data_IF_757211038669
#
_entry.id   IF_757211038669
#
_cell.length_a   1.000
_cell.length_b   1.000
_cell.length_c   1.000
_cell.angle_alpha   90.00
_cell.angle_beta   90.00
_cell.angle_gamma   90.00
#
_symmetry.space_group_name_H-M   'P 1'
#
loop_
_entity.id
_entity.type
_entity.pdbx_description
1 polymer ?
#
# COMPACT_ATOMS: atom_id res chain seq x y z
N UNK A 1 13.19 -27.43 -2.76
CA UNK A 1 12.47 -25.74 -3.44
C UNK A 1 11.07 -25.44 -3.52
N UNK A 2 10.57 -24.21 -3.27
CA UNK A 2 9.36 -24.03 -2.66
C UNK A 2 8.69 -22.88 -4.06
N UNK A 3 8.01 -23.60 -5.11
CA UNK A 3 8.03 -22.38 -5.89
C UNK A 3 6.88 -21.05 -5.36
N UNK A 4 6.69 -20.48 -5.82
CA UNK A 4 6.08 -19.33 -5.27
C UNK A 4 5.58 -18.65 -6.44
N UNK A 5 3.99 -18.53 -6.78
CA UNK A 5 2.80 -18.21 -7.70
C UNK A 5 3.05 -16.88 -7.36
N UNK A 6 3.36 -15.65 -8.47
CA UNK A 6 2.93 -14.57 -8.35
C UNK A 6 2.22 -14.01 -9.74
N UNK A 7 0.98 -13.12 -9.69
CA UNK A 7 0.26 -12.61 -10.87
C UNK A 7 1.02 -10.95 -10.80
N UNK A 8 1.48 -10.42 -11.96
CA UNK A 8 2.17 -9.14 -12.36
C UNK A 8 1.32 -8.69 -13.16
N UNK A 9 0.47 -7.78 -12.37
CA UNK A 9 -0.51 -6.53 -12.96
C UNK A 9 0.16 -5.31 -13.25
N UNK A 10 0.80 -5.13 -14.52
CA UNK A 10 1.98 -3.82 -14.80
C UNK A 10 0.96 -2.92 -14.50
N UNK A 11 -0.33 -2.58 -15.30
CA UNK A 11 -1.24 -1.86 -15.35
C UNK A 11 -0.86 -0.56 -16.14
N UNK A 12 -1.26 0.60 -16.23
CA UNK A 12 -1.26 2.18 -16.85
C UNK A 12 0.17 2.60 -16.24
N UNK A 13 -0.18 3.58 -16.94
CA UNK A 13 1.44 4.77 -17.31
C UNK A 13 2.55 4.35 -16.93
N UNK A 14 3.10 5.06 -15.41
CA UNK A 14 4.63 4.37 -15.08
C UNK A 14 4.97 3.01 -14.43
N UNK A 15 3.17 2.54 -14.05
CA UNK A 15 3.35 1.14 -13.75
C UNK A 15 4.43 -0.01 -14.57
N UNK A 16 4.20 -0.03 -16.18
CA UNK A 16 4.93 -0.85 -16.68
C UNK A 16 6.80 -0.87 -16.71
N UNK A 17 7.10 0.78 -16.58
CA UNK A 17 8.35 1.37 -16.57
C UNK A 17 8.85 0.26 -15.11
N UNK A 18 8.35 0.94 -13.66
CA UNK A 18 8.91 0.05 -12.22
C UNK A 18 8.42 -1.44 -12.29
N UNK A 19 7.72 -1.60 -12.48
CA UNK A 19 7.34 -3.28 -12.70
C UNK A 19 8.96 -3.90 -13.20
N UNK A 20 8.80 -3.44 -14.28
CA UNK A 20 10.46 -3.90 -15.28
C UNK A 20 11.44 -3.62 -14.22
N UNK A 21 12.01 -3.20 -13.28
CA UNK A 21 12.59 -2.94 -12.75
C UNK A 21 12.25 -3.98 -11.19
N UNK A 22 11.23 -4.44 -10.92
CA UNK A 22 10.70 -5.77 -10.02
C UNK A 22 11.09 -6.91 -10.46
N UNK A 23 11.02 -7.18 -11.75
CA UNK A 23 11.24 -8.09 -12.70
C UNK A 23 13.35 -8.19 -12.56
N UNK A 24 13.48 -7.43 -12.92
CA UNK A 24 15.41 -7.39 -12.26
C UNK A 24 15.40 -7.97 -10.82
N UNK A 25 15.15 -7.75 -9.93
CA UNK A 25 15.12 -8.24 -8.23
C UNK A 25 14.56 -9.53 -8.36
N UNK A 26 13.67 -10.19 -8.80
CA UNK A 26 12.97 -11.13 -8.88
C UNK A 26 14.24 -11.87 -9.63
N UNK A 27 14.34 -11.64 -11.04
CA UNK A 27 15.63 -12.67 -11.50
C UNK A 27 17.01 -12.59 -10.81
N UNK A 28 17.21 -11.66 -9.94
CA UNK A 28 18.49 -11.42 -8.99
C UNK A 28 18.18 -13.01 -8.17
N UNK A 29 16.86 -12.87 -7.52
CA UNK A 29 16.68 -13.62 -6.43
C UNK A 29 16.65 -15.20 -7.05
N UNK A 30 16.30 -15.26 -8.09
CA UNK A 30 16.29 -16.77 -8.58
C UNK A 30 17.38 -17.34 -9.13
N UNK A 31 18.61 -16.35 -9.73
CA UNK A 31 20.14 -16.92 -10.10
C UNK A 31 21.26 -16.77 -8.40
N UNK A 32 20.44 -15.82 -7.43
CA UNK A 32 21.21 -16.07 -6.54
C UNK A 32 20.48 -16.67 -4.68
N UNK A 33 19.92 -17.07 -4.94
CA UNK A 33 19.01 -17.24 -3.42
C UNK A 33 18.39 -18.91 -3.66
N UNK A 34 18.42 -19.17 -4.50
CA UNK A 34 17.98 -20.70 -4.83
C UNK A 34 16.44 -20.53 -4.58
N UNK A 35 15.89 -19.66 -5.05
CA UNK A 35 14.32 -19.33 -5.10
C UNK A 35 13.78 -18.92 -6.43
N UNK A 36 12.32 -20.01 -6.35
CA UNK A 36 12.05 -19.68 -7.97
C UNK A 36 10.12 -19.18 -7.18
N UNK A 37 9.92 -18.46 -8.68
CA UNK A 37 9.04 -17.89 -8.90
C UNK A 37 8.15 -18.25 -10.18
N UNK A 38 7.02 -18.97 -10.18
CA UNK A 38 5.97 -18.66 -11.43
C UNK A 38 5.30 -17.61 -11.45
N UNK A 39 5.96 -16.74 -12.25
CA UNK A 39 5.19 -15.44 -12.75
C UNK A 39 4.21 -15.62 -13.78
N UNK A 40 3.42 -15.29 -13.96
CA UNK A 40 2.46 -14.80 -14.63
C UNK A 40 2.23 -13.47 -15.13
N UNK A 41 1.52 -12.79 -16.17
CA UNK A 41 1.15 -11.32 -16.50
C UNK A 41 -0.31 -11.30 -16.79
N UNK A 42 -0.86 -9.87 -16.85
CA UNK A 42 -2.11 -9.70 -17.20
C UNK A 42 -2.37 -8.32 -16.74
N UNK A 43 -3.67 -8.18 -18.04
CA UNK A 43 -4.13 -6.67 -17.65
C UNK A 43 -5.06 -6.30 -17.25
N UNK A 44 -4.75 -4.75 -16.20
CA UNK A 44 -5.52 -4.42 -15.47
C UNK A 44 -5.84 -2.87 -15.81
N UNK A 45 -6.82 -2.08 -15.34
CA UNK A 45 -7.03 -0.93 -15.59
C UNK A 45 -7.21 -0.15 -16.92
N UNK A 46 -6.56 0.83 -17.31
CA UNK A 46 -6.99 1.08 -18.60
C UNK A 46 -6.41 0.25 -19.73
N UNK A 47 -5.20 -0.45 -19.95
CA UNK A 47 -4.45 -1.36 -20.87
C UNK A 47 -6.01 -2.63 -20.73
N UNK A 48 -6.47 -2.83 -19.10
CA UNK A 48 -7.65 -4.11 -19.73
C UNK A 48 -8.55 -3.23 -20.61
N UNK A 49 -9.08 -2.55 -19.92
CA UNK A 49 -10.19 -1.95 -20.50
C UNK A 49 -10.10 -1.17 -22.31
N UNK A 50 -8.85 -0.77 -22.46
CA UNK A 50 -8.37 -1.25 -24.24
C UNK A 50 -8.54 -2.31 -24.98
N UNK A 51 -8.23 -3.53 -24.40
CA UNK A 51 -8.23 -4.65 -24.60
C UNK A 51 -9.49 -5.55 -24.52
N UNK A 52 -10.80 -5.47 -23.80
CA UNK A 52 -11.04 -5.83 -23.26
C UNK A 52 -13.10 -5.39 -22.65
N UNK A 53 -12.47 -3.84 -23.20
CA UNK A 53 -13.69 -3.46 -22.76
C UNK A 53 -14.47 -3.21 -21.13
N UNK A 54 -13.49 -3.73 -20.64
CA UNK A 54 -13.43 -3.59 -18.84
C UNK A 54 -12.35 -3.43 -17.76
N UNK A 55 -11.92 -2.65 -17.04
CA UNK A 55 -11.05 -2.39 -16.20
C UNK A 55 -10.24 -3.55 -15.85
N UNK A 56 -11.04 -4.69 -15.51
CA UNK A 56 -10.63 -6.07 -15.20
C UNK A 56 -11.18 -6.90 -15.49
N UNK A 57 -10.60 -8.25 -16.44
CA UNK A 57 -11.28 -9.12 -17.18
C UNK A 57 -11.36 -10.49 -15.94
N UNK A 58 -12.54 -11.42 -16.53
CA UNK A 58 -12.84 -12.64 -15.46
C UNK A 58 -11.65 -13.81 -15.51
N UNK A 59 -10.81 -13.56 -16.54
CA UNK A 59 -9.59 -14.39 -16.42
C UNK A 59 -8.63 -14.04 -15.69
N UNK A 60 -8.67 -12.66 -15.78
CA UNK A 60 -7.36 -12.14 -14.93
C UNK A 60 -8.06 -12.46 -13.41
N UNK A 61 -9.03 -12.12 -13.04
CA UNK A 61 -9.45 -12.49 -11.67
C UNK A 61 -9.44 -13.47 -11.01
N UNK A 62 -9.81 -14.69 -11.80
CA UNK A 62 -9.37 -15.91 -11.55
C UNK A 62 -8.06 -16.28 -11.08
N UNK A 63 -7.34 -15.67 -12.16
CA UNK A 63 -5.91 -15.74 -12.10
C UNK A 63 -5.52 -15.46 -10.43
N UNK A 64 -5.97 -13.94 -10.37
CA UNK A 64 -5.21 -13.00 -9.04
C UNK A 64 -5.72 -14.05 -7.29
N UNK A 65 -7.05 -15.00 -7.76
CA UNK A 65 -7.81 -15.84 -6.75
C UNK A 65 -6.96 -16.88 -6.47
N UNK A 66 -5.95 -17.64 -7.53
CA UNK A 66 -5.57 -18.73 -7.81
C UNK A 66 -3.79 -18.53 -7.28
N UNK A 67 -3.45 -17.75 -7.15
CA UNK A 67 -2.06 -17.54 -6.88
C UNK A 67 -1.35 -16.77 -5.54
N UNK A 68 -0.50 -17.16 -5.19
CA UNK A 68 -0.23 -16.87 -4.12
C UNK A 68 -0.25 -15.71 -3.07
N UNK A 69 0.25 -14.47 -4.61
CA UNK A 69 0.44 -12.91 -4.43
C UNK A 69 -0.03 -12.46 -5.87
N UNK A 70 -0.34 -11.21 -5.61
CA UNK A 70 -0.31 -10.43 -6.88
C UNK A 70 0.08 -9.09 -6.78
N UNK A 71 1.03 -8.58 -8.01
CA UNK A 71 1.66 -7.46 -7.74
C UNK A 71 1.22 -6.72 -8.93
N UNK A 72 1.06 -5.39 -8.19
CA UNK A 72 -0.25 -4.42 -9.00
C UNK A 72 1.47 -3.08 -9.44
N UNK A 73 1.10 -2.91 -10.66
CA UNK A 73 2.28 -1.10 -10.78
C UNK A 73 1.35 -0.56 -10.46
N UNK A 74 0.51 0.20 -11.37
CA UNK A 74 -0.58 1.43 -11.15
C UNK A 74 -1.89 1.15 -12.21
N UNK A 75 -2.77 1.84 -11.86
CA UNK A 75 -3.85 2.29 -12.49
C UNK A 75 -4.30 3.53 -13.05
N UNK A 76 -5.21 3.61 -13.68
CA UNK A 76 -5.79 5.26 -14.00
C UNK A 76 -4.96 6.09 -15.69
N UNK A 77 -5.28 7.03 -15.32
CA UNK A 77 -5.09 7.88 -17.02
C UNK A 77 -6.32 8.88 -17.16
N UNK A 78 -5.82 10.44 -17.32
CA UNK A 78 -7.12 11.63 -18.30
C UNK A 78 -7.14 10.69 -19.27
N UNK A 79 -6.61 9.82 -19.90
CA UNK A 79 -7.75 8.83 -21.21
C UNK A 79 -8.92 8.75 -21.05
N UNK A 80 -9.04 8.30 -19.39
CA UNK A 80 -10.05 7.02 -19.40
C UNK A 80 -11.00 8.45 -17.88
N UNK A 81 -11.07 9.42 -18.38
CA UNK A 81 -12.12 10.42 -17.06
C UNK A 81 -13.21 10.43 -18.09
N UNK A 82 -13.66 10.31 -19.15
CA UNK A 82 -14.57 10.25 -19.89
C UNK A 82 -15.40 8.93 -19.70
N UNK A 83 -15.12 7.87 -18.85
CA UNK A 83 -15.59 6.82 -19.23
C UNK A 83 -16.81 6.79 -18.11
N UNK A 84 -18.01 5.77 -18.02
CA UNK A 84 -18.84 5.32 -17.24
C UNK A 84 -17.74 5.19 -15.83
N UNK A 85 -18.88 5.53 -14.72
CA UNK A 85 -17.91 5.17 -13.64
C UNK A 85 -17.41 3.69 -13.55
N UNK A 86 -18.23 2.92 -13.69
CA UNK A 86 -18.30 1.43 -13.66
C UNK A 86 -17.06 1.08 -14.05
N UNK A 87 -16.81 1.46 -15.70
CA UNK A 87 -15.36 1.49 -16.43
C UNK A 87 -14.33 2.24 -16.35
N UNK A 88 -13.67 2.69 -15.28
CA UNK A 88 -12.93 3.81 -14.81
C UNK A 88 -12.02 2.51 -14.40
N UNK A 89 -10.60 2.87 -14.79
CA UNK A 89 -10.11 1.83 -14.32
C UNK A 89 -9.50 1.71 -12.75
N UNK A 90 -9.66 2.25 -12.01
CA UNK A 90 -9.93 2.67 -10.52
C UNK A 90 -10.62 0.78 -10.29
N UNK A 91 -11.75 1.04 -11.06
CA UNK A 91 -12.82 -0.10 -10.76
C UNK A 91 -12.25 -1.67 -10.78
N UNK A 92 -10.96 -1.87 -11.53
CA UNK A 92 -10.40 -2.81 -11.73
C UNK A 92 -9.74 -3.23 -10.49
N UNK A 93 -9.31 -2.63 -9.65
CA UNK A 93 -8.58 -2.41 -8.45
C UNK A 93 -9.10 -2.88 -7.49
N UNK A 94 -10.52 -1.98 -7.42
CA UNK A 94 -11.29 -2.05 -6.35
C UNK A 94 -12.05 -3.27 -6.15
N UNK A 95 -12.31 -3.89 -7.39
CA UNK A 95 -12.88 -5.33 -7.84
C UNK A 95 -11.94 -6.38 -7.24
N UNK A 96 -10.55 -6.00 -7.63
CA UNK A 96 -9.58 -7.28 -7.24
C UNK A 96 -9.92 -7.10 -5.55
N UNK A 97 -9.68 -5.84 -4.67
CA UNK A 97 -10.23 -5.62 -3.49
C UNK A 97 -11.05 -6.36 -2.87
N UNK A 98 -11.88 -6.36 -3.51
CA UNK A 98 -13.86 -7.21 -3.00
C UNK A 98 -13.39 -8.44 -3.00
N UNK A 99 -13.58 -9.10 -4.14
CA UNK A 99 -13.34 -10.21 -4.54
C UNK A 99 -12.27 -11.14 -3.78
N UNK A 100 -11.07 -10.32 -3.79
CA UNK A 100 -10.25 -11.54 -2.74
C UNK A 100 -10.35 -10.94 -1.58
N UNK A 101 -11.52 -10.57 -0.69
CA UNK A 101 -11.77 -10.08 0.10
C UNK A 101 -10.24 -9.63 1.12
N UNK A 102 -9.56 -8.09 0.54
CA UNK A 102 -8.25 -7.69 0.74
C UNK A 102 -8.93 -6.78 1.77
N UNK A 103 -9.21 -7.04 3.11
CA UNK A 103 -9.66 -5.66 4.17
C UNK A 103 -8.50 -5.43 5.19
N UNK A 104 -7.55 -5.79 4.99
CA UNK A 104 -6.32 -5.29 5.66
C UNK A 104 -5.29 -4.49 4.87
N UNK A 105 -5.22 -3.52 4.77
CA UNK A 105 -4.26 -2.23 3.90
C UNK A 105 -3.47 -2.41 5.05
N UNK A 106 -2.06 -2.63 4.35
CA UNK A 106 -0.53 -1.92 5.53
C UNK A 106 -0.10 -0.72 4.78
N UNK A 107 0.25 0.34 5.40
CA UNK A 107 0.72 1.57 4.50
C UNK A 107 1.77 1.80 5.34
N UNK A 108 3.44 1.47 5.09
CA UNK A 108 4.04 1.72 5.89
C UNK A 108 4.69 3.31 5.79
N UNK A 109 4.80 3.69 6.42
CA UNK A 109 5.50 5.49 6.76
C UNK A 109 6.61 5.28 7.31
N UNK A 110 7.87 5.01 6.53
CA UNK A 110 9.29 4.78 7.22
C UNK A 110 10.06 5.98 6.67
N UNK A 111 10.51 6.80 7.45
CA UNK A 111 11.41 8.19 6.88
C UNK A 111 12.96 7.21 7.04
N UNK A 112 13.52 7.03 5.43
CA UNK A 112 14.86 6.69 5.58
C UNK A 112 15.80 7.73 6.07
N UNK A 113 16.89 7.51 6.51
CA UNK A 113 17.89 8.89 7.44
C UNK A 113 18.31 9.58 6.17
N UNK A 114 18.53 9.38 5.16
CA UNK A 114 19.15 9.79 3.52
C UNK A 114 18.16 10.50 2.99
N UNK A 115 16.35 10.51 3.83
CA UNK A 115 15.49 10.96 2.92
C UNK A 115 14.90 11.97 3.85
N UNK A 116 15.45 12.71 5.91
CA UNK A 116 14.86 12.99 6.27
C UNK A 116 14.92 14.36 6.74
N UNK A 117 15.85 15.29 5.41
CA UNK A 117 15.99 16.34 4.86
C UNK A 117 15.07 16.62 4.05
N UNK A 118 14.46 16.15 2.90
CA UNK A 118 13.41 15.90 1.90
C UNK A 118 11.44 15.53 2.49
N UNK A 119 11.85 15.31 3.75
CA UNK A 119 10.62 16.02 4.72
C UNK A 119 10.28 17.44 4.59
N UNK A 120 8.86 17.61 4.52
CA UNK A 120 8.46 19.18 4.73
C UNK A 120 8.22 19.85 6.50
N UNK A 121 8.53 18.69 7.16
CA UNK A 121 8.90 19.16 8.75
C UNK A 121 10.46 18.70 8.69
N UNK A 122 10.67 19.62 10.40
CA UNK A 122 12.06 19.35 10.20
C UNK A 122 12.57 18.12 10.73
N UNK A 123 14.12 17.76 10.37
CA UNK A 123 14.55 16.32 10.40
C UNK A 123 14.69 15.93 11.81
N UNK A 124 14.84 16.28 12.92
CA UNK A 124 14.33 15.73 14.22
C UNK A 124 12.77 15.31 14.54
N UNK A 125 12.02 15.67 14.10
CA UNK A 125 10.84 14.95 13.59
C UNK A 125 10.66 13.75 12.73
N UNK A 126 10.85 13.67 11.84
CA UNK A 126 10.89 12.74 10.67
C UNK A 126 11.65 11.54 10.73
N UNK A 127 13.31 11.91 11.31
CA UNK A 127 14.95 11.41 11.28
C UNK A 127 14.19 10.07 12.07
N UNK A 128 14.73 8.84 11.57
CA UNK A 128 13.72 7.37 12.30
C UNK A 128 12.57 7.08 12.30
N UNK A 129 11.58 7.69 11.58
CA UNK A 129 10.88 7.09 11.79
C UNK A 129 9.81 6.24 10.68
N UNK A 130 9.52 5.51 11.56
CA UNK A 130 8.58 3.52 11.36
C UNK A 130 7.06 4.10 11.88
N UNK A 131 6.39 4.37 11.36
CA UNK A 131 4.98 3.83 11.33
C UNK A 131 4.05 2.79 10.59
N UNK A 132 3.53 1.99 10.87
CA UNK A 132 2.57 1.12 9.99
C UNK A 132 0.97 1.56 10.32
N UNK A 133 0.35 1.77 9.09
CA UNK A 133 -1.01 2.19 9.24
C UNK A 133 -1.51 0.88 8.83
N UNK A 134 -2.74 0.46 9.04
CA UNK A 134 -3.56 -0.44 8.93
C UNK A 134 -4.83 -0.14 8.81
N UNK A 135 -4.91 0.07 7.10
CA UNK A 135 -6.81 1.07 7.01
C UNK A 135 -7.48 -0.72 7.14
N UNK A 136 -8.53 -0.16 7.51
CA UNK A 136 -9.59 -1.21 6.79
C UNK A 136 -9.80 -0.87 5.18
N UNK A 137 -10.17 -1.73 4.35
CA UNK A 137 -10.38 -1.60 3.43
C UNK A 137 -11.54 -1.85 2.39
N UNK A 138 -12.41 -2.77 2.60
CA UNK A 138 -13.09 -3.37 2.14
C UNK A 138 -14.71 -3.02 2.54
N UNK A 139 -14.67 -1.88 3.46
CA UNK A 139 -16.17 -1.89 4.33
C UNK A 139 -15.89 0.14 4.35
N UNK A 140 -17.00 0.36 4.82
CA UNK A 140 -16.97 1.82 5.05
C UNK A 140 -17.74 2.73 3.81
N UNK A 141 -17.22 4.59 3.77
CA UNK A 141 -18.00 5.23 2.82
C UNK A 141 -17.64 4.79 1.29
N UNK A 142 -16.71 3.60 1.17
CA UNK A 142 -16.33 3.34 -0.31
C UNK A 142 -16.99 2.47 -0.36
N UNK A 143 -17.86 1.54 0.18
CA UNK A 143 -18.55 0.64 -0.23
C UNK A 143 -20.35 0.56 0.47
N UNK A 144 -20.43 1.23 1.48
CA UNK A 144 -21.33 1.34 2.11
C UNK A 144 -22.58 1.36 1.10
N UNK A 145 -23.54 1.20 1.48
CA UNK A 145 -25.44 1.08 0.74
C UNK A 145 -26.25 1.60 1.56
N UNK A 146 -27.33 2.61 0.99
CA UNK A 146 -27.38 3.00 0.18
C UNK A 146 -26.15 3.76 -0.72
N UNK A 147 -25.91 4.41 -1.76
CA UNK A 147 -25.24 5.00 -2.54
C UNK A 147 -25.20 6.14 -3.78
N UNK A 148 -25.21 6.97 -4.23
CA UNK A 148 -24.84 7.49 -5.36
C UNK A 148 -25.59 8.93 -5.59
N UNK A 149 -26.01 9.38 -6.76
CA UNK A 149 -26.62 10.81 -6.96
C UNK A 149 -27.79 10.74 -7.07
N UNK A 150 -28.99 11.01 -6.34
CA UNK A 150 -30.28 11.11 -6.57
C UNK A 150 -30.75 12.31 -6.59
N UNK A 151 -32.60 12.68 -7.48
CA UNK A 151 -32.84 13.42 -7.47
C UNK A 151 -34.05 13.50 -6.40
N UNK A 152 -33.95 14.34 -5.53
CA UNK A 152 -35.21 14.49 -4.50
C UNK A 152 -36.10 16.11 -4.31
N UNK A 153 -37.01 15.93 -5.37
CA UNK A 153 -37.21 17.04 -5.72
C UNK A 153 -37.04 17.41 -7.08
N UNK A 154 -36.38 19.09 -6.57
CA UNK A 154 -35.90 19.68 -7.80
C UNK A 154 -34.16 19.81 -7.78
N UNK A 155 -33.61 18.87 -6.74
CA UNK A 155 -32.43 18.68 -6.21
C UNK A 155 -31.64 17.57 -6.51
N UNK A 156 -30.57 17.65 -6.79
CA UNK A 156 -29.21 16.52 -6.24
C UNK A 156 -28.79 16.32 -5.19
N UNK A 157 -28.87 15.04 -5.19
CA UNK A 157 -28.51 14.67 -3.93
C UNK A 157 -27.44 13.70 -4.02
N UNK A 158 -26.44 14.03 -3.21
CA UNK A 158 -25.08 12.99 -3.29
C UNK A 158 -25.10 12.17 -1.63
N UNK A 159 -25.40 10.85 -1.79
CA UNK A 159 -25.24 10.02 -0.37
C UNK A 159 -24.34 9.27 -0.41
N UNK A 160 -22.99 8.81 0.40
CA UNK A 160 -22.22 7.87 0.53
C UNK A 160 -22.29 7.22 1.96
N UNK A 161 -22.95 6.30 1.96
CA UNK A 161 -23.30 5.29 3.81
C UNK A 161 -21.98 5.22 4.37
N UNK A 162 -21.45 5.41 5.33
CA UNK A 162 -20.25 5.23 6.48
C UNK A 162 -20.51 4.01 7.18
N UNK A 163 -20.68 2.69 6.80
CA UNK A 163 -20.96 1.09 7.51
C UNK A 163 -19.87 0.50 7.59
N UNK A 164 -20.00 -0.49 8.88
CA UNK A 164 -19.32 -1.20 9.68
C UNK A 164 -19.56 -2.08 10.36
N UNK A 165 -19.72 -3.78 9.92
CA UNK A 165 -20.29 -4.67 10.67
C UNK A 165 -19.12 -5.13 12.34
N UNK A 166 -19.76 -5.15 13.74
CA UNK A 166 -18.33 -5.74 14.22
C UNK A 166 -17.60 -6.93 13.89
N UNK A 167 -17.92 -7.66 13.01
CA UNK A 167 -16.82 -8.30 11.93
C UNK A 167 -15.66 -8.30 11.36
N UNK A 168 -16.08 -6.87 10.67
CA UNK A 168 -15.51 -6.33 9.97
C UNK A 168 -14.30 -5.36 10.60
N UNK A 169 -14.81 -5.31 11.26
CA UNK A 169 -14.18 -3.72 12.70
C UNK A 169 -12.80 -4.75 13.20
N UNK A 170 -13.99 -6.10 13.92
CA UNK A 170 -12.94 -7.52 14.73
C UNK A 170 -11.95 -8.03 13.87
N UNK A 171 -11.73 -8.19 12.82
CA UNK A 171 -10.70 -8.34 11.68
C UNK A 171 -9.64 -7.40 11.31
N UNK A 172 -10.08 -6.01 10.62
CA UNK A 172 -9.29 -5.06 11.63
C UNK A 172 -8.20 -5.24 12.06
N UNK A 173 -8.76 -4.89 13.52
CA UNK A 173 -8.25 -5.19 14.79
C UNK A 173 -7.49 -5.97 15.19
N UNK A 174 -7.90 -7.54 15.03
CA UNK A 174 -6.79 -8.59 15.10
C UNK A 174 -5.72 -8.45 14.63
N UNK A 175 -5.60 -8.40 12.84
CA UNK A 175 -4.25 -7.88 11.99
C UNK A 175 -3.65 -6.81 12.70
N UNK A 176 -4.01 -5.66 13.35
CA UNK A 176 -3.10 -4.38 13.56
C UNK A 176 -2.79 -5.02 15.04
N UNK A 177 -3.32 -5.58 15.81
CA UNK A 177 -2.54 -6.17 17.25
C UNK A 177 -1.54 -6.79 16.89
N UNK A 178 -1.88 -8.16 15.58
CA UNK A 178 -0.46 -8.99 15.91
C UNK A 178 0.40 -8.71 15.02
N UNK A 179 0.55 -7.18 14.40
CA UNK A 179 1.30 -6.55 13.93
C UNK A 179 2.49 -6.25 14.66
N UNK A 180 1.20 -4.86 16.06
CA UNK A 180 2.26 -4.77 16.70
C UNK A 180 2.78 -5.55 17.93
N UNK A 181 2.62 -6.81 18.17
CA UNK A 181 3.36 -7.43 18.19
C UNK A 181 4.57 -8.04 18.12
N UNK A 182 4.92 -7.97 16.66
CA UNK A 182 6.17 -8.16 16.00
C UNK A 182 7.28 -6.36 15.74
N UNK A 183 6.31 -5.80 15.80
CA UNK A 183 6.49 -4.14 16.27
C UNK A 183 6.97 -3.66 17.37
N UNK A 184 7.09 -2.54 18.23
CA UNK A 184 7.01 -2.19 19.46
C UNK A 184 5.94 -1.84 19.87
N UNK A 185 5.07 -2.65 19.73
CA UNK A 185 3.51 -3.43 20.87
C UNK A 185 2.74 -2.62 21.13
N UNK A 186 2.34 -1.38 20.06
CA UNK A 186 1.75 -0.49 20.29
C UNK A 186 0.44 0.10 19.24
N UNK A 187 -0.79 -0.15 19.72
CA UNK A 187 -1.47 0.51 18.67
C UNK A 187 -2.54 1.80 19.27
N UNK A 188 -2.54 2.46 18.28
CA UNK A 188 -3.62 3.45 18.08
C UNK A 188 -4.73 3.74 17.52
N UNK A 189 -5.70 3.09 18.04
CA UNK A 189 -7.07 3.56 17.08
C UNK A 189 -7.35 4.91 17.06
N UNK A 190 -7.48 4.87 15.55
CA UNK A 190 -8.00 6.51 14.96
C UNK A 190 -9.59 5.86 14.51
N UNK A 191 -10.34 6.62 14.83
CA UNK A 191 -11.90 7.01 14.89
C UNK A 191 -12.58 8.35 15.17
N UNK A 192 -13.84 8.01 14.77
CA UNK A 192 -15.04 9.54 14.80
C UNK A 192 -16.26 9.52 16.03
N UNK A 193 -15.79 8.66 16.67
CA UNK A 193 -16.41 8.26 18.16
C UNK A 193 -17.46 9.54 18.48
N UNK A 194 -16.90 10.76 18.67
CA UNK A 194 -17.71 12.15 18.99
C UNK A 194 -18.76 12.23 18.21
N UNK A 195 -19.25 11.93 16.99
CA UNK A 195 -19.63 12.54 15.75
C UNK A 195 -20.30 11.61 15.01
N UNK A 196 -19.90 10.12 15.22
CA UNK A 196 -20.09 8.87 14.32
C UNK A 196 -20.69 8.06 14.86
N UNK A 197 -21.70 7.50 14.92
CA UNK A 197 -22.24 6.61 15.53
C UNK A 197 -21.55 5.13 15.22
N UNK A 198 -21.02 5.17 13.79
CA UNK A 198 -19.71 4.00 13.10
C UNK A 198 -18.41 3.88 13.96
N UNK A 199 -17.99 4.87 14.02
CA UNK A 199 -17.36 5.57 14.89
C UNK A 199 -17.41 5.09 16.57
N UNK A 200 -18.37 5.08 17.21
CA UNK A 200 -18.20 4.36 18.49
C UNK A 200 -18.41 3.22 18.80
N UNK A 201 -19.17 2.40 17.97
CA UNK A 201 -19.01 0.92 17.53
C UNK A 201 -17.50 0.52 17.46
N UNK A 202 -16.92 0.71 16.39
CA UNK A 202 -15.61 1.13 15.78
C UNK A 202 -14.81 0.74 17.41
N UNK A 203 -14.57 2.17 18.03
CA UNK A 203 -14.14 1.94 19.65
C UNK A 203 -14.39 0.63 20.67
N UNK A 204 -15.96 0.58 20.61
CA UNK A 204 -16.07 -0.70 21.38
C UNK A 204 -15.47 -1.93 21.15
N UNK A 205 -15.73 -2.17 19.97
CA UNK A 205 -15.23 -3.57 19.41
C UNK A 205 -14.01 -3.79 19.34
N UNK A 206 -12.73 -2.66 18.58
CA UNK A 206 -11.52 -2.73 19.21
C UNK A 206 -11.17 -3.27 20.58
N UNK A 207 -12.04 -2.29 21.32
CA UNK A 207 -11.36 -2.61 22.99
C UNK A 207 -12.21 -3.76 23.33
N UNK A 208 -13.15 -4.11 22.86
CA UNK A 208 -13.67 -5.54 23.34
C UNK A 208 -12.08 -6.70 22.43
N UNK A 209 -11.87 -6.39 21.10
CA UNK A 209 -10.64 -7.80 21.02
C UNK A 209 -9.58 -7.32 21.92
N UNK A 210 -9.17 -6.23 22.04
CA UNK A 210 -8.09 -6.06 23.41
C UNK A 210 -8.09 -6.63 24.65
N UNK A 211 -8.81 -6.42 24.64
CA UNK A 211 -9.51 -6.90 26.49
C UNK A 211 -9.41 -8.98 26.19
N UNK A 212 -9.71 -9.20 25.43
CA UNK A 212 -10.34 -10.61 25.12
C UNK A 212 -8.89 -11.23 24.82
N UNK A 213 -7.98 -10.80 23.86
CA UNK A 213 -7.26 -11.19 23.17
C UNK A 213 -5.75 -10.62 23.35
N UNK A 214 -5.22 -9.69 23.64
CA UNK A 214 -4.19 -8.93 23.27
C UNK A 214 -4.11 -7.49 24.60
N UNK A 215 -4.16 -8.00 25.35
CA UNK A 215 -4.42 -7.10 27.02
C UNK A 215 -2.47 -6.64 26.73
N UNK A 216 -1.42 -7.61 26.38
CA UNK A 216 -0.01 -7.25 26.46
C UNK A 216 0.02 -6.59 25.69
N UNK A 217 -0.71 -5.82 24.70
CA UNK A 217 -0.58 -4.54 23.53
C UNK A 217 -1.13 -3.82 23.91
N UNK A 218 -0.52 -1.97 24.22
CA UNK A 218 -0.67 -0.73 24.98
C UNK A 218 -1.63 -0.55 23.61
N UNK A 219 -3.08 -0.23 23.75
CA UNK A 219 -4.21 0.34 23.02
C UNK A 219 -4.15 1.85 23.87
N UNK A 220 -4.07 2.89 22.67
CA UNK A 220 -4.90 3.86 23.19
C UNK A 220 -5.82 3.92 21.91
N UNK A 221 -6.53 4.96 22.24
CA UNK A 221 -7.50 5.70 21.18
C UNK A 221 -7.35 7.48 21.01
N UNK A 222 -7.59 7.82 19.43
CA UNK A 222 -7.69 8.77 19.07
C UNK A 222 -8.52 9.23 18.38
N UNK A 223 -9.21 10.53 18.06
CA UNK A 223 -10.14 10.91 17.14
C UNK A 223 -9.62 11.45 15.85
N UNK A 224 -9.79 11.44 14.82
CA UNK A 224 -8.55 11.04 13.71
C UNK A 224 -8.07 12.49 13.53
N UNK A 225 -9.32 13.51 13.48
CA UNK A 225 -8.65 14.73 13.02
C UNK A 225 -7.74 15.14 14.39
N UNK A 226 -7.63 14.65 15.50
CA UNK A 226 -6.52 14.61 16.16
C UNK A 226 -5.38 13.60 15.45
N UNK A 227 -5.43 12.62 15.24
CA UNK A 227 -4.42 11.73 14.78
C UNK A 227 -4.06 12.27 13.66
N UNK A 228 -4.35 13.38 12.49
CA UNK A 228 -3.82 13.74 11.33
C UNK A 228 -3.16 14.80 11.98
N UNK A 229 -3.06 16.01 13.15
CA UNK A 229 -2.35 17.11 13.57
C UNK A 229 -1.22 16.10 14.60
N UNK A 230 -1.32 15.26 15.27
CA UNK A 230 -0.25 14.51 16.16
C UNK A 230 0.67 13.82 14.85
N UNK A 231 0.21 13.57 13.54
CA UNK A 231 1.25 12.99 12.58
C UNK A 231 1.99 14.20 11.96
N UNK A 232 1.37 15.55 11.86
CA UNK A 232 2.56 16.33 11.98
C UNK A 232 3.54 17.15 12.73
N UNK A 233 2.78 17.08 14.02
CA UNK A 233 3.54 17.72 15.28
C UNK A 233 4.22 16.70 16.15
N UNK A 234 4.02 14.86 16.67
CA UNK A 234 4.99 14.61 16.82
C UNK A 234 4.33 13.00 16.60
N UNK A 235 4.88 12.61 15.17
CA UNK A 235 4.62 11.48 14.49
C UNK A 235 5.36 10.39 15.22
N UNK A 236 6.31 10.28 15.80
CA UNK A 236 6.91 8.60 16.61
C UNK A 236 6.44 8.63 17.57
N UNK A 237 5.39 9.13 18.26
CA UNK A 237 4.50 8.83 19.63
C UNK A 237 4.17 7.46 18.72
N UNK A 238 4.08 7.74 17.54
CA UNK A 238 2.63 5.94 17.23
C UNK A 238 3.55 4.54 16.49
N UNK A 239 3.58 3.73 16.89
CA UNK A 239 3.99 2.76 15.70
C UNK A 239 2.81 1.68 14.93
N UNK A 240 1.71 1.46 15.79
CA UNK A 240 0.81 0.93 14.73
C UNK A 240 -0.27 2.17 15.22
N UNK A 241 -0.72 2.29 13.87
CA UNK A 241 -2.06 3.20 13.57
C UNK A 241 -3.36 1.83 12.94
N UNK A 242 -4.46 2.06 13.82
CA UNK A 242 -5.41 1.04 13.12
C UNK A 242 -6.92 1.94 13.12
N UNK A 243 -7.09 2.23 12.01
CA UNK A 243 -8.14 3.18 11.16
C UNK A 243 -9.45 2.64 10.39
N UNK A 244 -10.52 3.20 10.29
CA UNK A 244 -11.40 2.90 8.86
C UNK A 244 -10.71 3.16 7.56
N UNK A 245 -11.90 2.87 6.59
CA UNK A 245 -10.86 2.69 5.27
C UNK A 245 -11.23 4.50 4.79
N UNK A 246 -11.69 5.52 5.25
CA UNK A 246 -11.99 6.78 4.80
C UNK A 246 -10.92 7.48 5.68
N UNK A 247 -11.05 7.62 6.76
CA UNK A 247 -9.89 8.07 7.57
C UNK A 247 -8.55 7.52 7.10
N UNK A 248 -8.40 6.21 7.06
CA UNK A 248 -7.21 5.69 6.72
C UNK A 248 -6.42 5.99 5.66
N UNK A 249 -7.08 6.33 4.51
CA UNK A 249 -7.04 6.63 3.33
C UNK A 249 -6.14 8.35 3.77
N UNK A 250 -6.75 9.15 4.03
CA UNK A 250 -5.87 10.42 4.29
C UNK A 250 -4.88 10.45 5.59
N UNK A 251 -4.94 9.49 6.10
CA UNK A 251 -4.19 9.63 7.24
C UNK A 251 -2.83 9.13 7.13
N UNK A 252 -2.85 8.21 5.57
CA UNK A 252 -1.75 7.33 5.60
C UNK A 252 -1.16 8.26 4.71
N UNK A 253 -2.47 9.07 3.68
CA UNK A 253 -1.48 10.23 2.60
C UNK A 253 -0.97 11.23 3.17
N UNK A 254 -1.49 11.50 4.54
CA UNK A 254 -0.87 12.80 5.35
C UNK A 254 0.70 12.31 6.05
N UNK A 255 0.54 10.73 6.44
CA UNK A 255 2.03 10.07 6.80
C UNK A 255 2.92 10.18 5.47
N UNK A 256 2.80 9.65 4.41
CA UNK A 256 3.03 9.63 3.34
C UNK A 256 4.14 10.85 3.00
N UNK A 257 3.75 12.31 3.54
CA UNK A 257 4.42 13.49 3.32
C UNK A 257 5.41 13.89 4.09
N UNK A 258 5.74 13.14 5.39
CA UNK A 258 6.36 12.70 6.21
C UNK A 258 7.78 11.92 5.64
N UNK A 259 8.00 11.29 4.74
CA UNK A 259 8.96 10.24 4.42
C UNK A 259 9.61 11.04 2.99
N UNK A 260 8.89 12.60 2.14
CA UNK A 260 9.58 12.69 1.58
C UNK A 260 9.13 12.39 0.16
N UNK A 261 8.62 11.03 -0.52
CA UNK A 261 8.11 10.88 -1.39
C UNK A 261 7.57 10.30 -1.57
N UNK A 262 5.97 9.99 -2.62
CA UNK A 262 5.09 8.25 -2.79
C UNK A 262 6.16 7.91 -3.33
N UNK A 263 6.57 8.55 -4.11
CA UNK A 263 7.91 6.94 -5.08
C UNK A 263 8.53 6.10 -4.10
N UNK A 264 8.41 6.46 -2.75
CA UNK A 264 9.38 5.55 -1.52
C UNK A 264 8.44 4.44 -0.77
N UNK A 265 6.68 4.90 -0.85
CA UNK A 265 5.54 4.16 -0.14
C UNK A 265 5.20 2.96 -0.82
N UNK A 266 5.66 1.61 -0.43
CA UNK A 266 4.99 0.72 -0.55
C UNK A 266 3.50 0.19 0.23
N UNK A 267 2.98 -0.67 -0.38
CA UNK A 267 1.51 -1.14 0.27
C UNK A 267 1.25 -2.54 0.11
N UNK A 268 0.36 -2.93 0.99
CA UNK A 268 -0.09 -4.21 0.82
C UNK A 268 -1.53 -4.64 1.43
N UNK A 269 -2.09 -5.34 0.78
CA UNK A 269 -4.18 -5.45 0.80
C UNK A 269 -3.89 -7.10 1.20
N UNK A 270 -4.12 -7.51 2.60
CA UNK A 270 -4.14 -8.86 3.23
C UNK A 270 -5.46 -9.00 3.49
N UNK A 271 -5.93 -10.08 3.02
CA UNK A 271 -7.07 -11.11 3.23
C UNK A 271 -7.02 -12.22 4.20
N UNK A 272 -7.98 -12.78 4.81
CA UNK A 272 -7.72 -13.54 5.69
C UNK A 272 -7.27 -14.91 5.62
N UNK A 273 -6.38 -15.23 6.26
CA UNK A 273 -5.43 -16.37 5.87
C UNK A 273 -6.13 -17.36 5.18
N UNK A 274 -5.72 -18.26 4.42
CA UNK A 274 -5.48 -19.64 3.62
C UNK A 274 -5.38 -20.56 3.96
N UNK A 275 -6.03 -22.00 3.89
CA UNK A 275 -5.83 -23.42 4.66
C UNK A 275 -4.50 -23.85 5.33
N UNK A 276 -3.26 -22.47 3.80
CA UNK A 276 -2.07 -22.78 3.84
C UNK A 276 -1.36 -22.03 5.39
N UNK A 277 -2.42 -20.94 6.13
CA UNK A 277 -1.70 -20.11 7.21
C UNK A 277 -1.18 -18.76 6.13
N UNK A 278 -1.50 -18.72 4.90
CA UNK A 278 -1.21 -17.21 4.42
C UNK A 278 -2.24 -16.69 3.71
N UNK A 279 -2.01 -15.24 3.91
CA UNK A 279 -3.27 -14.23 3.38
C UNK A 279 -3.47 -14.32 1.87
N UNK A 280 -3.95 -14.35 1.10
CA UNK A 280 -4.55 -13.61 -0.49
C UNK A 280 -4.14 -12.21 -0.19
N UNK A 281 -3.37 -12.14 -0.99
CA UNK A 281 -2.41 -10.81 -1.16
C UNK A 281 -2.37 -9.70 -2.30
N UNK A 282 -2.85 -8.79 -2.28
CA UNK A 282 -2.20 -7.14 -3.36
C UNK A 282 -1.11 -6.77 -2.62
N UNK A 283 -0.07 -6.28 -3.81
CA UNK A 283 0.81 -5.34 -3.26
C UNK A 283 1.29 -4.35 -4.40
N UNK A 284 0.84 -3.43 -3.74
CA UNK A 284 1.25 -2.01 -4.90
C UNK A 284 2.13 -0.99 -4.45
N UNK A 285 2.30 -0.37 -5.11
CA UNK A 285 3.15 1.06 -4.13
C UNK A 285 1.82 2.18 -4.33
N UNK A 286 1.75 2.96 -3.32
CA UNK A 286 0.99 3.95 -3.20
C UNK A 286 1.05 4.89 -4.21
N UNK A 287 1.62 5.20 -4.91
CA UNK A 287 1.82 6.07 -5.84
C UNK A 287 0.93 5.71 -7.10
N UNK A 288 0.06 6.60 -7.80
CA UNK A 288 -0.74 6.59 -9.01
C UNK A 288 0.29 6.35 -10.01
N UNK A 289 -0.44 6.27 -11.87
CA UNK A 289 0.00 5.83 -12.88
C UNK A 289 0.68 7.01 -13.30
N UNK A 290 0.82 8.57 -12.78
CA UNK A 290 1.72 9.40 -13.21
C UNK A 290 1.71 9.46 -14.99
N UNK A 291 0.78 10.01 -15.44
CA UNK A 291 0.29 10.18 -16.80
C UNK A 291 1.32 11.05 -17.84
N UNK A 292 1.59 11.92 -16.51
CA UNK A 292 3.08 13.40 -17.39
C UNK A 292 4.30 12.58 -16.98
N UNK A 293 4.57 11.58 -16.59
CA UNK A 293 5.74 11.15 -17.02
C UNK A 293 6.06 9.78 -17.69
N UNK A 294 5.12 9.00 -17.84
CA UNK A 294 5.01 8.15 -18.93
C UNK A 294 5.94 7.58 -19.62
N UNK A 295 6.58 6.59 -19.70
CA UNK A 295 7.42 6.45 -20.88
C UNK A 295 8.81 7.73 -20.97
N UNK A 296 9.01 8.33 -19.43
CA UNK A 296 9.89 8.93 -19.82
C UNK A 296 11.23 8.63 -19.60
N UNK A 297 11.16 7.27 -18.22
CA UNK A 297 12.69 6.62 -17.55
C UNK A 297 12.85 7.28 -16.48
N UNK A 298 11.71 8.17 -15.46
CA UNK A 298 11.84 9.12 -14.64
C UNK A 298 11.09 8.40 -13.98
N UNK A 299 10.17 7.49 -13.38
CA UNK A 299 9.45 7.26 -12.49
C UNK A 299 10.43 6.63 -11.23
N UNK A 300 9.86 6.56 -10.38
CA UNK A 300 11.25 5.99 -8.40
C UNK A 300 10.48 4.47 -8.57
N UNK A 301 11.52 3.50 -8.97
CA UNK A 301 10.76 2.05 -9.09
C UNK A 301 10.82 1.76 -7.19
N UNK A 302 11.69 2.70 -6.26
CA UNK A 302 11.78 1.96 -5.11
C UNK A 302 10.73 1.81 -3.83
N UNK A 303 9.23 2.40 -4.62
CA UNK A 303 7.98 1.85 -3.79
C UNK A 303 7.51 0.30 -4.86
N UNK A 304 7.85 0.17 -5.84
CA UNK A 304 7.25 -0.88 -6.12
C UNK A 304 8.28 -2.35 -6.25
N UNK A 305 9.41 -2.03 -5.89
CA UNK A 305 10.74 -2.90 -5.18
C UNK A 305 10.60 -3.18 -3.94
N UNK A 306 10.00 -2.07 -3.14
CA UNK A 306 9.61 -2.42 -1.76
C UNK A 306 8.46 -3.29 -1.50
N UNK A 307 7.17 -2.84 -2.52
CA UNK A 307 5.66 -3.65 -2.34
C UNK A 307 5.95 -5.10 -2.69
N UNK A 308 6.91 -5.60 -3.43
CA UNK A 308 7.43 -6.64 -3.72
C UNK A 308 8.29 -7.42 -2.67
N UNK A 309 8.94 -6.34 -1.49
CA UNK A 309 9.75 -7.27 -0.45
C UNK A 309 8.25 -7.42 0.45
N UNK A 310 7.81 -6.60 0.40
CA UNK A 310 6.27 -7.20 1.38
C UNK A 310 5.79 -8.20 0.67
N UNK A 311 6.41 -8.42 0.30
CA UNK A 311 5.35 -9.68 -0.67
C UNK A 311 5.87 -10.93 -0.49
N UNK A 312 7.80 -11.01 -0.27
CA UNK A 312 8.27 -12.01 0.02
C UNK A 312 8.08 -11.53 1.74
N UNK A 313 7.65 -11.05 2.61
CA UNK A 313 7.66 -11.09 3.86
C UNK A 313 6.87 -11.32 4.36
N UNK A 314 5.24 -11.17 3.60
CA UNK A 314 3.83 -11.72 4.64
C UNK A 314 3.11 -12.61 3.33
N UNK A 315 3.65 -13.13 1.86
CA UNK A 315 2.90 -14.18 1.29
C UNK A 315 3.62 -15.35 0.92
N UNK A 316 5.32 -14.86 0.99
CA UNK A 316 6.20 -15.98 0.91
C UNK A 316 6.78 -16.71 2.11
N UNK A 317 6.86 -15.76 2.98
CA UNK A 317 7.55 -16.25 3.98
C UNK A 317 9.54 -15.69 4.06
N UNK A 318 9.47 -14.83 2.97
CA UNK A 318 10.68 -15.20 2.83
C UNK A 318 11.56 -13.87 3.34
N UNK A 319 11.33 -13.55 4.50
CA UNK A 319 11.75 -12.11 5.58
C UNK A 319 13.05 -11.68 5.45
N UNK A 320 13.99 -12.89 5.64
CA UNK A 320 15.19 -12.66 5.14
C UNK A 320 15.27 -11.61 3.64
N UNK A 321 15.01 -12.24 3.07
CA UNK A 321 15.09 -11.74 1.44
C UNK A 321 14.44 -10.28 1.72
N UNK A 322 13.44 -10.20 2.10
CA UNK A 322 12.67 -8.42 1.96
C UNK A 322 13.46 -7.81 2.78
N UNK A 323 14.40 -7.74 4.05
CA UNK A 323 15.01 -7.22 4.11
C UNK A 323 16.41 -6.84 3.72
N UNK A 324 16.71 -7.96 3.07
CA UNK A 324 17.70 -7.84 2.11
C UNK A 324 17.18 -6.28 0.89
N UNK A 325 16.46 -6.72 1.01
CA UNK A 325 15.96 -5.63 -0.08
C UNK A 325 15.69 -4.49 -0.26
N UNK A 326 14.96 -4.15 1.30
CA UNK A 326 14.89 -3.10 1.76
C UNK A 326 16.43 -2.32 2.42
N UNK A 327 17.27 -3.02 3.09
CA UNK A 327 18.38 -2.82 3.17
C UNK A 327 19.27 -2.01 1.59
N UNK A 328 19.14 -2.91 0.55
CA UNK A 328 19.65 -2.60 -0.48
C UNK A 328 19.60 -1.05 -0.87
N UNK A 329 17.94 -0.94 -0.92
CA UNK A 329 17.44 0.18 -1.24
C UNK A 329 18.11 1.60 -0.20
N UNK A 330 17.84 1.37 0.85
CA UNK A 330 18.63 2.72 1.91
C UNK A 330 20.26 2.96 1.75
N UNK A 331 20.93 1.66 1.17
CA UNK A 331 22.31 1.91 0.99
C UNK A 331 22.19 2.54 -0.31
N UNK A 332 21.19 2.55 -1.84
CA UNK A 332 21.34 3.00 -3.09
C UNK A 332 21.04 4.77 -2.07
N UNK A 333 20.46 5.16 -1.75
CA UNK A 333 19.59 6.01 -1.01
C UNK A 333 20.73 6.65 -0.26
N UNK A 334 21.90 6.18 0.51
CA UNK A 334 23.10 6.75 1.38
C UNK A 334 24.11 6.96 0.48
N UNK A 335 23.94 6.47 -0.63
CA UNK A 335 25.23 6.98 -1.62
C UNK A 335 24.93 7.76 -2.38
N UNK A 336 23.78 8.74 -2.37
CA UNK A 336 23.05 10.00 -2.51
C UNK A 336 22.73 9.52 -4.38
N UNK A 337 22.50 8.63 -5.10
CA UNK A 337 21.64 8.20 -5.99
C UNK A 337 20.25 8.30 -5.65
N UNK A 338 19.84 9.49 -6.40
CA UNK A 338 18.56 9.90 -6.31
C UNK A 338 17.24 10.00 -7.88
N UNK A 339 16.11 9.59 -7.63
CA UNK A 339 15.26 10.23 -9.08
C UNK A 339 14.96 11.35 -9.18
N UNK A 340 13.97 11.84 -9.81
CA UNK A 340 13.60 13.62 -10.19
C UNK A 340 12.70 13.71 -8.99
N UNK A 341 12.23 12.83 -8.64
CA UNK A 341 11.16 12.73 -6.97
C UNK A 341 12.25 12.98 -5.71
N UNK A 342 13.17 13.21 -5.66
CA UNK A 342 13.86 12.72 -4.31
C UNK A 342 15.30 13.98 -4.68
N UNK A 343 15.11 14.75 -5.62
CA UNK A 343 16.08 16.02 -5.72
C UNK A 343 15.82 17.39 -5.06
N UNK A 344 16.84 18.09 -3.99
CA UNK A 344 16.27 18.97 -3.90
C UNK A 344 17.00 20.01 -3.81
N UNK A 345 18.30 20.20 -4.99
CA UNK A 345 18.76 21.40 -5.47
C UNK A 345 18.78 21.51 -6.88
N UNK A 346 18.74 22.40 -6.65
CA UNK A 346 19.05 23.10 -8.41
C UNK A 346 20.44 22.69 -9.08
N UNK A 347 20.50 21.94 -9.51
CA UNK A 347 21.87 21.33 -10.62
C UNK A 347 22.08 19.91 -9.91
N UNK A 348 21.31 19.53 -9.03
CA UNK A 348 21.44 17.94 -8.99
C UNK A 348 21.01 17.05 -10.17
N UNK A 349 21.35 15.93 -10.29
CA UNK A 349 21.53 14.86 -11.66
C UNK A 349 20.14 13.96 -11.09
N UNK A 350 19.69 13.84 -11.53
CA UNK A 350 18.65 12.68 -11.32
C UNK A 350 18.81 10.90 -12.33
N UNK A 351 19.01 9.97 -11.49
CA UNK A 351 18.95 8.71 -12.57
C UNK A 351 17.93 8.84 -13.10
N UNK A 352 17.59 7.85 -14.18
CA UNK A 352 16.78 7.34 -14.31
C UNK A 352 16.01 6.24 -13.90
N UNK A 353 14.90 5.65 -14.00
CA UNK A 353 14.25 4.74 -13.22
C UNK A 353 14.99 3.31 -13.11
N UNK A 354 15.72 2.78 -14.88
CA UNK A 354 16.36 1.75 -14.98
C UNK A 354 17.80 2.17 -14.11
N UNK A 355 18.55 3.14 -14.24
CA UNK A 355 19.07 3.04 -13.18
C UNK A 355 19.27 3.23 -11.66
N UNK A 356 18.15 3.69 -11.45
CA UNK A 356 17.81 3.26 -9.68
C UNK A 356 17.26 1.68 -9.83
N UNK A 357 17.00 1.01 -10.40
CA UNK A 357 16.99 -0.72 -10.30
C UNK A 357 18.18 -1.19 -10.57
N UNK A 358 18.85 -0.62 -11.27
CA UNK A 358 20.35 -1.53 -11.48
C UNK A 358 21.52 -1.00 -10.08
N UNK A 359 21.30 0.00 -9.83
CA UNK A 359 21.81 0.63 -8.65
C UNK A 359 21.30 -0.24 -7.21
N UNK A 360 19.86 -0.35 -7.25
CA UNK A 360 19.46 -1.63 -6.41
C UNK A 360 20.07 -2.55 -6.55
N UNK A 361 20.21 -3.36 -7.52
CA UNK A 361 21.03 -4.45 -8.07
C UNK A 361 22.43 -4.84 -7.63
N UNK A 362 23.09 -3.63 -7.46
CA UNK A 362 24.36 -3.22 -7.68
C UNK A 362 24.56 -3.67 -6.04
N UNK A 363 23.79 -3.51 -5.01
CA UNK A 363 23.54 -3.15 -3.38
C UNK A 363 23.33 -4.43 -3.31
N UNK A 364 22.25 -5.14 -3.69
CA UNK A 364 22.18 -6.30 -3.54
C UNK A 364 23.12 -7.64 -4.18
N UNK A 365 23.73 -7.05 -4.83
CA UNK A 365 25.08 -7.96 -5.16
C UNK A 365 26.11 -7.97 -5.04
N UNK A 366 26.40 -6.99 -4.17
CA UNK A 366 27.28 -6.33 -2.96
C UNK A 366 27.17 -6.83 -1.65
N UNK A 367 25.86 -7.49 -1.16
CA UNK A 367 25.86 -7.94 -0.15
C UNK A 367 25.40 -9.35 -0.14
N UNK A 368 25.63 -10.39 -0.97
CA UNK A 368 26.07 -11.80 -0.84
C UNK A 368 27.33 -12.01 -0.37
#
# INVERSE_FOLDING_TARGET
MSTHSLLILPGDGIGPEVMTEVRKVIGWLEIHRDIKFDVSEDLVGGAAYDVHGVPLHDDTMAKAQSVDAVLLGAVGGPKYDNLDFNLKPERGLLRLRKEMDLFANLRPAQCFDALADFSSLKRDIVAGLDIMIVRELTSGSYFGEPRGIFKEGNERVGINTHRYTESEIERAARAAFELARRRSNRVCSMEKANVMEAGVLWRDVVTEVHQADYADVELTHMYADNGAMQLVRAPKQFDVILTDNLFGDILSDCAAMLTGSLGMLPSASLGSPMENGRPKALYEPVHGSAPDISGQGKANPSACVLSFAMALRYSFDLGKEATRIETAVEKVLSDGIRTADLLQAEGDTAVTTSQMGDAILEALTASL
#
